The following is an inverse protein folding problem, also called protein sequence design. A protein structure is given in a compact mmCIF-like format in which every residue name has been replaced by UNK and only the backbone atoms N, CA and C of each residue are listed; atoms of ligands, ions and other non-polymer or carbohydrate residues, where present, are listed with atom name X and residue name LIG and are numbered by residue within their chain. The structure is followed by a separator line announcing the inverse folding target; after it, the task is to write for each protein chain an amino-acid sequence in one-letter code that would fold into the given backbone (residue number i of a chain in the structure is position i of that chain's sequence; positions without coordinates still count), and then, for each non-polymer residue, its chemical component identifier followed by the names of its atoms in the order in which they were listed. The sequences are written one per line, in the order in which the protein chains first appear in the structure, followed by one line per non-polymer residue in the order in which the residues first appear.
data_IF_019944721051
#
_entry.id   IF_019944721051
#
_cell.length_a   1.000
_cell.length_b   1.000
_cell.length_c   1.000
_cell.angle_alpha   90.00
_cell.angle_beta   90.00
_cell.angle_gamma   90.00
#
_symmetry.space_group_name_H-M   'P 1'
#
loop_
_entity.id
_entity.type
_entity.pdbx_description
1 polymer ?
#
# COMPACT_ATOMS: atom_id res chain seq x y z
N UNK A 1 18.87 4.10 4.55
CA UNK A 1 17.59 4.53 3.94
C UNK A 1 16.77 3.19 4.65
N UNK A 2 16.38 3.45 5.27
CA UNK A 2 14.83 2.73 6.03
C UNK A 2 13.67 2.89 5.39
N UNK A 3 13.23 2.10 4.66
CA UNK A 3 12.16 1.75 4.02
C UNK A 3 10.65 1.66 5.16
N UNK A 4 9.99 1.96 4.65
CA UNK A 4 8.37 1.86 5.83
C UNK A 4 7.34 1.11 4.35
N UNK A 5 6.84 0.21 4.86
CA UNK A 5 5.44 0.30 3.89
C UNK A 5 4.47 0.84 4.57
N UNK A 6 3.69 1.22 3.64
CA UNK A 6 2.34 2.03 4.31
C UNK A 6 1.21 1.40 3.04
N UNK A 7 -0.09 1.29 3.35
CA UNK A 7 -0.90 0.54 2.88
C UNK A 7 -2.15 1.72 2.96
N UNK A 8 -2.75 2.11 1.78
CA UNK A 8 -3.36 3.35 1.64
C UNK A 8 -4.16 3.24 -0.06
N UNK A 9 -5.52 3.74 0.07
CA UNK A 9 -6.22 3.56 -1.06
C UNK A 9 -6.67 5.60 -0.95
N UNK A 10 -7.23 5.33 -2.50
CA UNK A 10 -7.97 6.68 -3.26
C UNK A 10 -8.80 7.13 -2.55
N UNK A 11 -8.67 8.36 -2.12
CA UNK A 11 -10.01 9.36 -1.62
C UNK A 11 -11.20 8.97 -3.17
N UNK A 12 -12.50 8.77 -2.30
CA UNK A 12 -13.68 9.07 -3.24
C UNK A 12 -13.16 9.70 -4.71
N UNK A 13 -13.87 9.93 -5.89
CA UNK A 13 -13.52 10.85 -6.77
C UNK A 13 -12.25 11.26 -7.28
N UNK A 14 -10.90 10.35 -6.64
CA UNK A 14 -9.47 10.59 -7.10
C UNK A 14 -9.55 9.48 -8.14
N UNK A 15 -9.87 8.64 -8.18
CA UNK A 15 -10.24 7.44 -8.90
C UNK A 15 -11.92 7.06 -8.82
N UNK A 16 -12.04 6.38 -10.32
CA UNK A 16 -12.97 5.80 -10.37
C UNK A 16 -13.55 4.47 -9.57
N UNK A 17 -14.01 4.00 -9.33
CA UNK A 17 -14.78 3.45 -7.99
C UNK A 17 -14.01 1.85 -8.16
N UNK A 18 -14.05 1.56 -9.32
CA UNK A 18 -13.43 0.00 -9.74
C UNK A 18 -11.84 -0.09 -10.04
N UNK A 19 -11.19 1.20 -9.99
CA UNK A 19 -9.90 1.23 -9.48
C UNK A 19 -9.42 1.71 -7.85
N UNK A 20 -10.48 2.07 -7.21
CA UNK A 20 -10.60 2.23 -6.03
C UNK A 20 -10.42 1.12 -4.97
N UNK A 21 -9.11 0.63 -5.14
CA UNK A 21 -8.52 -0.86 -4.34
C UNK A 21 -7.75 0.04 -3.33
N UNK A 22 -7.02 -0.93 -2.31
CA UNK A 22 -6.13 -0.66 -1.67
C UNK A 22 -4.33 -0.81 -2.11
N UNK A 23 -3.73 -0.35 -2.34
CA UNK A 23 -2.56 -0.17 -2.74
C UNK A 23 -1.10 -0.17 -1.26
N UNK A 24 0.01 -0.67 -1.77
CA UNK A 24 1.17 -1.00 -1.01
C UNK A 24 2.13 0.09 -1.42
N UNK A 25 2.81 0.96 -0.73
CA UNK A 25 3.41 2.11 -1.18
C UNK A 25 4.75 1.78 -0.35
N UNK A 26 6.29 1.79 -0.90
CA UNK A 26 7.40 1.77 -0.05
C UNK A 26 7.66 2.98 0.25
N UNK A 27 8.02 3.70 1.42
CA UNK A 27 8.17 5.41 1.85
C UNK A 27 9.50 5.42 2.50
N UNK A 28 10.45 6.10 1.98
CA UNK A 28 11.80 6.39 2.77
C UNK A 28 11.65 7.39 3.87
N UNK A 29 11.79 6.66 4.83
CA UNK A 29 11.63 7.41 6.49
C UNK A 29 12.64 9.18 6.63
N UNK A 30 13.71 8.95 5.43
CA UNK A 30 14.52 10.02 5.56
C UNK A 30 13.47 11.10 4.89
N UNK A 31 12.65 11.37 3.70
CA UNK A 31 12.12 11.93 3.18
C UNK A 31 10.83 11.64 2.44
N UNK A 32 10.15 13.25 2.82
CA UNK A 32 8.42 13.00 2.40
C UNK A 32 8.41 13.31 0.70
N UNK A 33 8.19 12.54 -0.03
CA UNK A 33 7.87 12.68 -1.69
C UNK A 33 7.00 13.21 -2.02
N UNK A 34 7.08 14.34 -3.11
CA UNK A 34 5.99 14.60 -3.68
C UNK A 34 4.50 13.88 -4.11
N UNK A 35 5.28 13.04 -4.46
CA UNK A 35 4.17 11.58 -5.00
C UNK A 35 4.38 10.39 -4.28
N UNK A 36 3.75 9.50 -3.95
CA UNK A 36 3.55 7.84 -3.37
C UNK A 36 3.61 7.36 -4.90
N UNK A 37 4.32 6.59 -5.16
CA UNK A 37 4.41 5.30 -5.93
C UNK A 37 3.83 4.42 -5.49
N UNK A 38 2.92 3.44 -5.74
CA UNK A 38 2.84 2.23 -5.27
C UNK A 38 3.27 1.18 -5.97
N UNK A 39 3.89 -0.07 -5.53
CA UNK A 39 4.14 -1.43 -5.95
C UNK A 39 3.64 -1.58 -7.53
N UNK A 40 2.57 -1.34 -7.81
CA UNK A 40 2.30 -1.25 -9.20
C UNK A 40 2.36 -0.30 -9.78
N UNK A 41 2.90 1.04 -10.06
CA UNK A 41 2.74 2.21 -10.80
C UNK A 41 1.74 3.22 -10.39
N UNK A 42 1.00 2.78 -9.98
CA UNK A 42 -0.10 3.84 -9.31
C UNK A 42 0.60 4.98 -8.22
N UNK A 43 0.44 6.65 -9.00
CA UNK A 43 0.99 7.51 -8.02
C UNK A 43 0.33 8.42 -7.68
N UNK A 44 0.47 9.20 -6.78
CA UNK A 44 -0.63 9.86 -5.92
C UNK A 44 0.19 10.90 -5.15
N UNK A 45 -0.54 12.44 -5.47
CA UNK A 45 -0.13 13.21 -4.39
C UNK A 45 -0.96 13.66 -3.08
N UNK A 46 -0.55 14.73 -2.05
CA UNK A 46 -0.97 15.33 -1.07
C UNK A 46 -2.47 14.82 -1.08
N UNK A 47 -3.08 14.40 -0.24
CA UNK A 47 -4.44 14.83 -0.44
C UNK A 47 -5.51 13.60 -1.57
N UNK A 48 -4.27 12.81 -1.95
CA UNK A 48 -5.14 11.96 -2.76
C UNK A 48 -5.16 10.29 -2.47
N UNK A 49 -4.70 10.17 -1.18
CA UNK A 49 -5.21 9.21 -0.46
C UNK A 49 -5.15 9.14 1.07
N UNK A 50 -6.30 8.07 1.35
CA UNK A 50 -6.29 7.74 2.93
C UNK A 50 -5.74 6.66 2.96
N UNK A 51 -4.49 6.79 4.46
CA UNK A 51 -3.81 5.91 5.18
C UNK A 51 -4.59 5.48 5.54
N UNK A 52 -4.28 3.73 5.69
CA UNK A 52 -4.97 2.22 6.17
C UNK A 52 -4.09 1.95 7.60
N UNK A 53 -5.00 1.21 8.59
CA UNK A 53 -3.96 1.18 9.80
C UNK A 53 -3.56 -0.68 9.84
N UNK A 54 -4.96 -1.28 8.93
CA UNK A 54 -4.74 -2.64 8.22
C UNK A 54 -5.39 -2.69 6.66
N UNK A 55 -4.84 -3.44 6.10
CA UNK A 55 -5.43 -3.61 4.73
C UNK A 55 -7.29 -4.40 4.53
N UNK A 56 -7.99 -3.52 4.48
CA UNK A 56 -9.23 -3.44 4.84
C UNK A 56 -9.73 -2.91 3.00
N UNK A 57 -10.79 -4.02 2.99
CA UNK A 57 -11.40 -3.43 1.20
C UNK A 57 -10.52 -4.70 0.07
N UNK A 58 -10.95 -4.60 -1.20
CA UNK A 58 -10.12 -5.13 -2.45
C UNK A 58 -8.77 -4.76 -2.11
N UNK A 59 -7.64 -5.55 -2.01
CA UNK A 59 -6.06 -5.28 -2.76
C UNK A 59 -5.75 -5.29 -4.31
N UNK A 60 -4.82 -3.96 -4.34
CA UNK A 60 -4.60 -4.40 -5.51
C UNK A 60 -3.83 -5.55 -5.62
N UNK A 61 -3.93 -6.60 -6.23
CA UNK A 61 -3.54 -7.95 -6.73
C UNK A 61 -1.73 -7.70 -7.06
N UNK A 62 -1.51 -6.66 -8.17
CA UNK A 62 -0.45 -6.43 -8.43
C UNK A 62 1.02 -5.73 -7.14
N UNK A 63 0.01 -4.82 -6.03
CA UNK A 63 0.68 -4.43 -5.07
C UNK A 63 0.92 -5.76 -4.17
N UNK A 64 0.18 -6.70 -4.00
CA UNK A 64 0.93 -8.02 -3.31
C UNK A 64 1.69 -8.41 -3.79
N UNK A 65 1.55 -9.00 -4.90
CA UNK A 65 2.40 -9.84 -5.94
C UNK A 65 4.21 -9.62 -5.72
N UNK A 66 3.91 -8.13 -5.79
CA UNK A 66 5.53 -7.06 -5.97
C UNK A 66 6.03 -6.88 -4.71
N UNK A 67 5.01 -6.30 -3.06
CA UNK A 67 5.63 -6.04 -1.88
C UNK A 67 6.50 -7.02 -1.49
N UNK A 68 7.16 -6.97 -0.82
CA UNK A 68 7.95 -8.13 -0.19
C UNK A 68 7.45 -8.56 0.84
N UNK A 69 7.15 -9.82 0.84
CA UNK A 69 6.73 -10.77 1.82
C UNK A 69 7.84 -10.24 3.39
N UNK A 70 6.91 -10.36 4.59
CA UNK A 70 7.60 -10.19 6.01
C UNK A 70 8.83 -11.55 5.59
N UNK A 71 10.03 -11.38 5.68
CA UNK A 71 10.83 -12.45 5.39
C UNK A 71 10.88 -13.36 6.86
N UNK A 72 10.60 -14.86 6.72
CA UNK A 72 9.91 -15.85 7.42
C UNK A 72 10.51 -15.23 8.79
N UNK A 73 9.69 -14.18 9.56
CA UNK A 73 9.26 -13.78 11.01
C UNK A 73 8.14 -15.59 11.30
N UNK A 74 8.39 -16.83 11.64
CA UNK A 74 7.31 -17.44 12.22
C UNK A 74 6.02 -17.19 12.35
N UNK A 75 5.44 -17.89 10.78
CA UNK A 75 3.59 -18.02 10.94
C UNK A 75 3.50 -18.52 11.85
N UNK A 76 2.57 -18.44 13.15
CA UNK A 76 2.20 -19.51 14.71
C UNK A 76 1.57 -20.04 13.35
N UNK A 77 1.70 -21.52 13.52
CA UNK A 77 0.86 -22.62 12.91
C UNK A 77 -1.01 -21.95 13.02
N UNK A 78 -1.74 -21.94 12.29
CA UNK A 78 -3.06 -22.15 12.07
C UNK A 78 -3.46 -23.47 12.51
N UNK A 79 -2.90 -23.82 14.10
CA UNK A 79 -3.85 -24.74 14.12
C UNK A 79 -5.68 -24.92 14.01
N UNK A 80 -6.15 -25.90 13.00
CA UNK A 80 -7.27 -26.45 12.59
C UNK A 80 -7.93 -26.74 13.25
#
# INVERSE_FOLDING_TARGET
MTVRLVVARPLPGTVGESRRVVHVFPVAVETTPERLTAYCGAAFGPGELELLERPVGMPCVNCLRRAPSPGSAEQPAIER
#
